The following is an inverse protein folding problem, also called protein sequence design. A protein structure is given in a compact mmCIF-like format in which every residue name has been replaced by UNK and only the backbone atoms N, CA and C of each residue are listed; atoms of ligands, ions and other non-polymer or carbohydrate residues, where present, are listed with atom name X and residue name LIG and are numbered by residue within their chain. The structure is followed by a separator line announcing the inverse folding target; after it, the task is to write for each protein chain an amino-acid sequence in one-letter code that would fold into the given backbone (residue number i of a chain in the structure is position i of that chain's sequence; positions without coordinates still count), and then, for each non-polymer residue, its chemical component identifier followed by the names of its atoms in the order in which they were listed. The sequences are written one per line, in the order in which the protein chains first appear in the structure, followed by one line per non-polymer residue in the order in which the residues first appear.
data_IF_120405268428
#
_entry.id   IF_120405268428
#
_cell.length_a   1.000
_cell.length_b   1.000
_cell.length_c   1.000
_cell.angle_alpha   90.00
_cell.angle_beta   90.00
_cell.angle_gamma   90.00
#
_symmetry.space_group_name_H-M   'P 1'
#
loop_
_entity.id
_entity.type
_entity.pdbx_description
1 polymer ?
#
# COMPACT_ATOMS: atom_id res chain seq x y z
N UNK A 1 -16.15 12.13 -2.72
CA UNK A 1 -15.73 11.95 -4.46
C UNK A 1 -14.36 11.27 -4.27
N UNK A 2 -13.99 10.02 -5.07
CA UNK A 2 -12.59 9.97 -5.52
C UNK A 2 -11.59 11.00 -5.69
N UNK A 3 -10.34 10.86 -5.30
CA UNK A 3 -9.06 11.61 -5.32
C UNK A 3 -8.27 11.15 -5.81
N UNK A 4 -7.94 10.67 -7.04
CA UNK A 4 -6.97 10.27 -7.63
C UNK A 4 -5.34 10.76 -7.19
N UNK A 5 -4.38 9.87 -6.61
CA UNK A 5 -3.10 10.04 -6.57
C UNK A 5 -2.49 10.85 -7.98
N UNK A 6 -1.62 12.00 -8.04
CA UNK A 6 -1.30 12.45 -9.32
C UNK A 6 -0.34 11.22 -9.82
N UNK A 7 0.40 10.76 -8.69
CA UNK A 7 1.30 9.56 -9.05
C UNK A 7 0.92 7.99 -9.40
N UNK A 8 1.86 7.44 -10.55
CA UNK A 8 1.33 5.94 -11.02
C UNK A 8 1.86 5.07 -9.72
N UNK A 9 0.74 4.29 -9.72
CA UNK A 9 0.83 3.02 -8.61
C UNK A 9 2.42 2.76 -8.73
N UNK A 10 3.00 2.55 -7.45
CA UNK A 10 4.86 1.70 -7.37
C UNK A 10 4.62 0.45 -7.87
N UNK A 11 5.56 0.13 -8.56
CA UNK A 11 6.40 -1.15 -8.48
C UNK A 11 7.27 -1.21 -7.51
N UNK A 12 7.27 -2.04 -6.07
CA UNK A 12 8.55 -2.15 -5.17
C UNK A 12 9.33 -2.95 -6.20
N UNK A 13 10.86 -2.95 -5.79
CA UNK A 13 11.89 -4.27 -5.82
C UNK A 13 11.23 -4.96 -5.07
N UNK A 14 11.59 -6.60 -5.72
CA UNK A 14 11.41 -8.20 -4.74
C UNK A 14 11.92 -7.49 -3.37
N UNK A 15 13.00 -6.82 -3.40
CA UNK A 15 14.33 -6.84 -1.99
C UNK A 15 14.67 -5.79 -1.95
N UNK A 16 14.99 -5.22 -0.69
CA UNK A 16 16.49 -4.10 -0.38
C UNK A 16 17.28 -4.84 0.49
N UNK A 17 18.58 -4.58 0.04
CA UNK A 17 19.77 -5.48 1.28
C UNK A 17 20.56 -4.50 2.17
N UNK A 18 21.54 -4.78 2.82
CA UNK A 18 21.98 -4.09 3.36
C UNK A 18 21.29 -3.36 4.32
N UNK A 19 22.24 -1.89 4.28
CA UNK A 19 22.07 -0.80 5.29
C UNK A 19 21.12 0.64 4.49
N UNK A 20 20.76 -0.05 3.22
CA UNK A 20 19.48 0.63 2.80
C UNK A 20 18.28 0.23 2.84
N UNK A 21 17.24 1.56 3.07
CA UNK A 21 16.26 1.43 3.43
C UNK A 21 14.95 2.66 2.16
N UNK A 22 13.79 1.54 2.00
CA UNK A 22 12.88 2.07 1.49
C UNK A 22 11.84 1.78 1.56
N UNK A 23 10.62 2.78 1.49
CA UNK A 23 8.91 3.28 1.52
C UNK A 23 8.55 3.43 0.73
N UNK A 24 7.50 2.80 1.06
CA UNK A 24 6.74 2.65 -0.34
C UNK A 24 5.23 2.71 0.42
N UNK A 25 4.25 4.10 -0.03
CA UNK A 25 3.37 3.99 0.47
C UNK A 25 2.28 3.62 -0.40
N UNK A 26 1.82 2.32 0.06
CA UNK A 26 0.41 1.83 -0.39
C UNK A 26 -1.24 3.07 0.30
N UNK A 27 -1.04 3.38 1.09
CA UNK A 27 -2.10 4.77 1.44
C UNK A 27 -2.61 4.33 2.73
N UNK A 28 -2.84 5.26 3.33
CA UNK A 28 -3.33 5.36 4.58
C UNK A 28 -2.35 5.48 5.37
N UNK A 29 -2.75 4.04 6.51
CA UNK A 29 -1.50 3.87 7.75
C UNK A 29 -0.65 3.00 7.04
N UNK A 30 -1.05 2.21 5.68
CA UNK A 30 -0.24 0.72 4.98
C UNK A 30 0.88 1.27 4.21
N UNK A 31 2.00 0.83 4.76
CA UNK A 31 3.54 0.55 4.18
C UNK A 31 4.09 -0.55 4.24
N UNK A 32 4.68 -0.37 2.36
CA UNK A 32 5.85 -1.50 2.55
C UNK A 32 7.69 -0.88 3.19
N UNK A 33 7.94 -1.32 3.66
CA UNK A 33 9.10 -1.28 4.10
C UNK A 33 10.32 -2.39 4.12
N UNK A 34 10.95 -1.91 3.05
CA UNK A 34 12.29 -2.27 2.81
C UNK A 34 13.53 -2.30 3.45
N UNK A 35 14.02 -3.28 4.24
CA UNK A 35 15.48 -2.60 4.61
C UNK A 35 16.22 -4.05 5.37
N UNK A 36 17.32 -4.63 5.00
CA UNK A 36 18.11 -5.36 5.48
C UNK A 36 17.58 -6.99 5.00
N UNK A 37 17.40 -6.94 3.84
CA UNK A 37 16.45 -8.00 3.37
C UNK A 37 15.65 -8.59 3.65
N UNK A 38 14.77 -7.73 4.49
CA UNK A 38 13.15 -7.79 4.72
C UNK A 38 12.10 -6.86 4.28
N UNK A 39 10.86 -7.20 3.95
CA UNK A 39 10.02 -6.82 3.58
C UNK A 39 8.57 -6.54 4.50
N UNK A 40 8.76 -5.30 5.16
CA UNK A 40 7.43 -5.40 6.51
C UNK A 40 6.15 -4.43 5.73
N UNK A 41 5.45 -5.50 6.27
CA UNK A 41 4.01 -4.50 6.23
C UNK A 41 3.40 -3.87 6.74
N UNK A 42 3.01 -2.33 7.13
CA UNK A 42 2.07 -1.91 8.23
C UNK A 42 0.80 -2.02 7.84
N UNK A 43 -0.21 -2.34 8.65
CA UNK A 43 -1.99 -2.33 8.59
C UNK A 43 -1.97 -2.17 7.31
N UNK A 44 -2.17 -4.00 6.69
CA UNK A 44 -2.24 -4.36 5.74
C UNK A 44 -4.12 -4.19 5.24
N UNK A 45 -3.83 -2.69 4.56
CA UNK A 45 -5.37 -2.33 3.43
C UNK A 45 -5.45 -2.94 1.74
N UNK A 46 -6.10 -3.35 1.34
CA UNK A 46 -6.24 -3.39 -0.07
C UNK A 46 -7.95 -3.33 -0.68
N UNK A 47 -8.49 -3.03 0.64
CA UNK A 47 -9.73 -3.73 0.32
C UNK A 47 -10.82 -2.22 -0.50
N UNK A 48 -11.48 -2.75 -1.09
CA UNK A 48 -12.17 -1.11 -1.55
C UNK A 48 -13.05 -0.66 0.08
N UNK A 49 -13.22 -1.45 0.71
CA UNK A 49 -13.81 -1.00 2.09
C UNK A 49 -13.27 -1.02 3.42
N UNK A 50 -12.70 -0.43 4.45
CA UNK A 50 -12.21 -0.82 5.81
C UNK A 50 -13.76 -1.46 6.32
N UNK A 51 -14.33 -2.35 6.39
CA UNK A 51 -15.47 -2.81 6.78
C UNK A 51 -15.68 -4.22 7.17
N UNK A 52 -16.54 -5.16 8.11
CA UNK A 52 -16.54 -6.49 7.88
C UNK A 52 -17.98 -6.66 7.01
N UNK A 53 -18.81 -5.07 6.47
CA UNK A 53 -19.62 -5.36 4.99
C UNK A 53 -18.82 -5.15 4.06
N UNK A 54 -19.11 -5.96 2.64
CA UNK A 54 -18.78 -5.74 1.23
C UNK A 54 -19.60 -4.70 1.22
N UNK A 55 -20.99 -4.30 1.53
CA UNK A 55 -21.31 -3.47 0.81
C UNK A 55 -21.24 -1.80 1.89
N UNK A 56 -21.22 -1.93 2.94
CA UNK A 56 -21.35 -0.77 3.64
C UNK A 56 -20.21 -0.28 4.37
N UNK A 57 -19.65 0.62 4.86
CA UNK A 57 -19.02 1.43 6.02
C UNK A 57 -17.54 2.09 4.89
N UNK A 58 -17.05 2.73 5.58
CA UNK A 58 -15.92 3.33 4.54
C UNK A 58 -15.26 2.67 3.31
N UNK A 59 -14.96 3.95 2.07
CA UNK A 59 -14.72 3.25 0.96
C UNK A 59 -13.29 3.89 0.63
N UNK A 60 -12.45 3.29 -0.03
CA UNK A 60 -11.17 4.00 -0.21
C UNK A 60 -11.72 5.04 -1.29
N UNK A 61 -10.59 6.47 -0.92
CA UNK A 61 -10.65 7.43 -1.58
C UNK A 61 -9.80 7.55 -2.55
N UNK A 62 -8.71 6.62 -3.11
CA UNK A 62 -7.64 6.61 -3.98
C UNK A 62 -7.12 5.08 -4.36
N UNK A 63 -6.98 4.60 -5.17
CA UNK A 63 -6.46 3.34 -5.60
C UNK A 63 -5.57 3.06 -4.56
N UNK A 64 -5.15 1.81 -4.15
CA UNK A 64 -3.49 1.58 -3.36
C UNK A 64 -2.66 2.21 -4.43
N UNK A 65 -1.37 2.58 -3.85
CA UNK A 65 -0.20 3.14 -4.12
C UNK A 65 0.38 1.70 -4.71
N UNK A 66 0.36 0.83 -4.38
CA UNK A 66 0.73 -0.59 -4.71
C UNK A 66 -0.22 -1.61 -5.21
N UNK A 67 -0.79 -2.17 -6.64
CA UNK A 67 -0.81 -3.13 -7.07
C UNK A 67 -1.27 -4.54 -6.09
N UNK A 68 -2.27 -4.98 -5.77
CA UNK A 68 -2.40 -6.09 -5.22
C UNK A 68 -1.96 -7.69 -5.77
N UNK A 69 -1.77 -7.20 -7.51
CA UNK A 69 -1.79 -8.31 -8.00
C UNK A 69 -0.83 -7.72 -8.92
N UNK A 70 1.21 -8.13 -8.70
CA UNK A 70 1.56 -7.68 -9.71
C UNK A 70 2.14 -9.33 -10.43
#
# INVERSE_FOLDING_TARGET
AANPSPFHQARPDERVDGAALRLTMVGHSSLLIQTAGLNILTDPAWSQRVSPLSFAGPKRVNAPGIAFSQ
#
